data_IF_624809876133
#
_entry.id   IF_624809876133
#
_cell.length_a   1.000
_cell.length_b   1.000
_cell.length_c   1.000
_cell.angle_alpha   90.00
_cell.angle_beta   90.00
_cell.angle_gamma   90.00
#
_symmetry.space_group_name_H-M   'P 1'
#
loop_
_entity.id
_entity.type
_entity.pdbx_description
1 polymer ?
#
# COMPACT_ATOMS: atom_id res chain seq x y z
N UNK A 1 8.83 22.90 41.42
CA UNK A 1 8.40 22.14 42.44
C UNK A 1 7.69 20.64 41.85
N UNK A 2 7.79 19.16 41.43
CA UNK A 2 6.85 18.37 41.38
C UNK A 2 6.28 18.11 40.71
N UNK A 3 6.16 17.97 39.19
CA UNK A 3 5.49 17.16 38.49
C UNK A 3 6.19 15.82 38.16
N UNK A 4 6.43 14.78 38.88
CA UNK A 4 5.12 13.79 39.58
C UNK A 4 4.85 12.69 38.33
N UNK A 5 5.32 12.12 37.89
CA UNK A 5 5.90 10.42 37.22
C UNK A 5 4.39 10.08 36.78
N UNK A 6 4.00 9.62 35.78
CA UNK A 6 3.18 8.37 35.31
C UNK A 6 3.34 7.88 34.02
N UNK A 7 4.44 7.12 33.91
CA UNK A 7 4.05 5.38 33.25
C UNK A 7 5.47 4.65 32.88
N UNK A 8 5.59 4.31 34.32
CA UNK A 8 6.59 3.29 34.34
C UNK A 8 6.24 1.87 34.51
N UNK A 9 5.64 1.46 33.36
CA UNK A 9 5.52 0.25 33.06
C UNK A 9 6.44 -0.38 33.04
N UNK A 10 6.63 -0.88 33.70
CA UNK A 10 8.51 -1.94 33.85
C UNK A 10 8.49 -2.67 31.98
N UNK A 11 9.19 -2.29 31.78
CA UNK A 11 9.74 -2.90 30.73
C UNK A 11 10.00 -4.18 31.03
N UNK A 12 9.69 -5.91 30.99
CA UNK A 12 10.99 -6.76 31.83
C UNK A 12 11.59 -6.64 30.46
N UNK A 13 13.04 -6.72 30.86
CA UNK A 13 13.87 -6.83 29.83
C UNK A 13 13.95 -6.98 28.52
N UNK A 14 13.88 -6.49 27.42
CA UNK A 14 13.87 -7.21 26.46
C UNK A 14 14.79 -7.69 25.92
N UNK A 15 16.03 -7.91 26.90
CA UNK A 15 16.95 -8.74 26.45
C UNK A 15 17.03 -10.44 27.05
N UNK A 16 15.90 -10.39 27.72
CA UNK A 16 16.07 -11.72 28.53
C UNK A 16 15.37 -13.25 28.01
N UNK A 17 14.63 -12.37 26.37
CA UNK A 17 13.68 -12.84 25.90
C UNK A 17 14.84 -14.03 24.67
N UNK A 18 15.02 -15.55 24.33
CA UNK A 18 15.98 -15.97 23.22
C UNK A 18 14.90 -15.58 22.19
N UNK A 19 15.37 -14.42 21.65
CA UNK A 19 14.41 -14.60 19.97
C UNK A 19 14.82 -15.40 18.98
N UNK A 20 15.75 -16.32 18.95
CA UNK A 20 16.16 -17.64 18.24
C UNK A 20 14.92 -18.49 18.70
N UNK A 21 14.70 -18.64 19.79
CA UNK A 21 13.34 -19.58 19.97
C UNK A 21 12.51 -19.36 19.93
N UNK A 22 12.42 -18.24 19.83
CA UNK A 22 10.62 -17.49 19.12
C UNK A 22 10.38 -17.71 17.81
N UNK A 23 11.64 -17.02 17.26
CA UNK A 23 11.25 -17.18 15.81
C UNK A 23 11.17 -19.18 15.31
N UNK A 24 11.70 -20.17 15.81
CA UNK A 24 11.55 -21.63 15.31
C UNK A 24 10.28 -21.99 15.52
N UNK A 25 9.42 -21.36 16.26
CA UNK A 25 8.09 -21.58 16.75
C UNK A 25 7.12 -21.24 15.54
N UNK A 26 7.27 -20.06 14.64
CA UNK A 26 6.76 -19.42 13.60
C UNK A 26 6.60 -20.59 12.11
N UNK A 27 5.70 -20.40 11.59
CA UNK A 27 5.09 -21.64 10.44
C UNK A 27 6.12 -20.59 9.36
N UNK A 28 6.77 -21.29 8.43
CA UNK A 28 7.51 -20.31 7.10
C UNK A 28 6.73 -19.78 7.01
N UNK A 29 5.44 -19.35 6.42
CA UNK A 29 4.32 -18.14 6.02
C UNK A 29 4.71 -17.28 6.78
N UNK A 30 4.33 -17.39 8.39
CA UNK A 30 4.41 -16.17 9.53
C UNK A 30 5.94 -15.31 8.91
N UNK A 31 7.25 -16.52 8.97
CA UNK A 31 8.50 -16.22 8.65
C UNK A 31 8.28 -14.80 7.51
N UNK A 32 7.71 -15.37 6.43
CA UNK A 32 7.54 -14.39 5.05
C UNK A 32 6.81 -13.25 5.32
N UNK A 33 5.66 -13.33 6.41
CA UNK A 33 4.92 -12.25 6.99
C UNK A 33 5.65 -11.36 7.46
N UNK A 34 6.54 -11.50 8.46
CA UNK A 34 6.85 -10.91 9.14
C UNK A 34 8.77 -10.29 8.19
N UNK A 35 8.84 -10.84 8.12
CA UNK A 35 10.21 -10.34 7.05
C UNK A 35 9.55 -9.24 5.83
N UNK A 36 8.60 -8.94 6.16
CA UNK A 36 7.64 -7.97 4.85
C UNK A 36 7.18 -7.00 5.20
N UNK A 37 7.39 -6.70 7.05
CA UNK A 37 7.53 -5.92 8.03
C UNK A 37 8.55 -4.96 8.29
N UNK A 38 9.15 -4.04 7.04
CA UNK A 38 10.08 -3.66 7.24
C UNK A 38 9.62 -2.17 7.56
N UNK A 39 9.93 -1.71 8.58
CA UNK A 39 9.63 -0.07 9.22
C UNK A 39 10.66 1.10 7.97
N UNK A 40 9.48 1.99 7.00
CA UNK A 40 9.81 2.68 6.12
C UNK A 40 10.62 3.45 7.07
N UNK A 41 11.24 3.45 7.95
CA UNK A 41 12.12 4.49 8.49
C UNK A 41 13.84 3.97 9.05
N UNK A 42 13.84 2.55 8.62
CA UNK A 42 15.28 1.93 8.44
C UNK A 42 16.06 2.49 7.98
N UNK A 43 17.02 2.98 8.12
CA UNK A 43 18.50 3.82 7.73
C UNK A 43 19.24 2.30 6.82
N UNK A 44 19.19 1.31 7.53
CA UNK A 44 20.18 0.41 6.70
C UNK A 44 19.37 -0.71 5.66
N UNK A 45 17.93 0.00 5.71
CA UNK A 45 17.65 -0.90 4.56
C UNK A 45 17.45 0.63 3.12
N UNK A 46 17.82 -0.58 2.13
CA UNK A 46 17.41 0.55 0.76
C UNK A 46 16.10 1.03 0.92
N UNK A 47 16.08 2.75 -0.04
CA UNK A 47 14.92 3.32 -0.08
C UNK A 47 13.60 2.59 -0.79
N UNK A 48 14.52 1.51 -1.82
CA UNK A 48 13.68 0.87 -3.16
C UNK A 48 12.71 -0.57 -2.43
N UNK A 49 13.33 -0.86 -1.00
CA UNK A 49 13.18 -1.95 -0.03
C UNK A 49 12.69 -1.49 1.29
N UNK A 50 11.59 -0.41 1.29
CA UNK A 50 11.05 0.47 2.42
C UNK A 50 9.98 0.34 2.46
N UNK A 51 9.39 -0.19 1.34
CA UNK A 51 8.19 -0.28 0.70
C UNK A 51 7.94 -2.01 1.26
N UNK A 52 6.39 -2.20 1.80
CA UNK A 52 5.86 -3.69 1.70
C UNK A 52 5.06 -4.12 0.17
N UNK A 53 5.21 -3.07 -0.54
CA UNK A 53 4.64 -3.29 -2.17
C UNK A 53 5.87 -4.25 -2.84
N UNK A 54 5.15 -5.42 -2.98
CA UNK A 54 5.98 -6.15 -4.07
C UNK A 54 4.92 -6.53 -5.30
N UNK A 55 5.73 -6.11 -5.96
CA UNK A 55 4.98 -6.58 -7.72
C UNK A 55 5.92 -8.12 -8.24
N UNK A 56 5.36 -9.40 -7.75
CA UNK A 56 5.15 -10.34 -8.08
C UNK A 56 4.32 -10.82 -9.59
N UNK A 57 4.00 -9.66 -9.72
CA UNK A 57 3.42 -10.03 -11.19
C UNK A 57 4.15 -9.64 -12.29
N UNK A 58 4.24 -10.43 -13.34
CA UNK A 58 5.57 -10.93 -14.27
C UNK A 58 4.47 -9.73 -15.26
N UNK A 59 5.50 -8.87 -15.74
CA UNK A 59 5.29 -8.40 -17.13
C UNK A 59 3.92 -8.71 -18.14
N UNK A 60 3.04 -7.96 -18.53
CA UNK A 60 2.36 -8.02 -19.20
C UNK A 60 2.13 -8.49 -21.14
N UNK A 61 3.93 -8.74 -20.68
CA UNK A 61 4.35 -9.06 -21.95
C UNK A 61 5.03 -8.31 -22.94
N UNK A 62 4.74 -8.34 -24.40
CA UNK A 62 4.71 -6.76 -25.69
C UNK A 62 3.22 -6.54 -25.63
N UNK A 63 2.87 -5.01 -25.63
CA UNK A 63 1.65 -4.68 -25.50
C UNK A 63 1.02 -5.22 -27.19
N UNK A 64 0.17 -5.83 -26.86
CA UNK A 64 -1.11 -6.06 -27.76
C UNK A 64 -2.05 -4.55 -27.77
N UNK A 65 -1.27 -3.88 -29.03
CA UNK A 65 -2.63 -2.44 -29.52
C UNK A 65 -3.91 -3.12 -29.92
N UNK A 66 -4.08 -3.87 -30.27
CA UNK A 66 -5.37 -4.43 -30.79
C UNK A 66 -6.46 -4.78 -29.80
N UNK A 67 -6.03 -5.64 -28.58
CA UNK A 67 -6.69 -5.68 -27.74
C UNK A 67 -6.79 -4.42 -26.38
N UNK A 68 -6.07 -3.61 -26.68
CA UNK A 68 -6.34 -2.43 -26.59
C UNK A 68 -7.41 -1.66 -27.07
N UNK A 69 -7.28 -1.52 -28.32
CA UNK A 69 -7.85 -0.78 -29.02
C UNK A 69 -9.58 -1.42 -29.02
N UNK A 70 -9.80 -2.92 -29.21
CA UNK A 70 -11.21 -3.07 -28.64
C UNK A 70 -11.82 -3.07 -27.22
N UNK A 71 -10.34 -3.40 -26.61
CA UNK A 71 -11.39 -2.53 -25.13
C UNK A 71 -11.48 -1.38 -25.22
N UNK A 72 -11.09 -0.42 -25.60
CA UNK A 72 -11.68 0.70 -25.49
C UNK A 72 -12.64 1.08 -26.57
N UNK A 73 -12.96 0.46 -27.65
CA UNK A 73 -14.17 0.18 -27.74
C UNK A 73 -15.26 0.33 -27.60
N UNK A 74 -15.07 -0.89 -26.90
CA UNK A 74 -16.34 -1.88 -25.93
C UNK A 74 -16.82 -0.60 -24.94
N UNK A 75 -15.61 -0.37 -24.10
CA UNK A 75 -15.77 0.62 -22.85
C UNK A 75 -16.87 1.88 -23.33
N UNK A 76 -16.58 2.73 -24.95
CA UNK A 76 -17.18 3.17 -25.42
C UNK A 76 -18.75 3.12 -25.92
N UNK A 77 -18.91 1.78 -26.20
CA UNK A 77 -19.80 1.55 -26.42
C UNK A 77 -21.02 1.03 -25.47
N UNK A 78 -20.36 1.00 -24.31
CA UNK A 78 -20.79 0.04 -22.92
C UNK A 78 -20.90 1.25 -22.00
N UNK A 79 -20.34 2.03 -21.46
CA UNK A 79 -20.67 3.33 -20.51
C UNK A 79 -21.56 4.15 -21.27
N UNK A 80 -22.95 4.28 -20.53
CA UNK A 80 -24.04 5.55 -20.45
C UNK A 80 -23.11 6.50 -20.60
N UNK A 81 -23.43 7.62 -21.17
CA UNK A 81 -23.48 9.38 -21.00
C UNK A 81 -23.60 9.82 -19.80
N UNK A 82 -23.14 10.34 -18.76
CA UNK A 82 -23.16 10.83 -17.53
C UNK A 82 -24.52 11.71 -17.87
N UNK A 83 -25.38 11.86 -17.30
CA UNK A 83 -26.71 12.42 -16.87
C UNK A 83 -25.87 13.80 -16.86
N UNK A 84 -26.45 15.08 -17.35
CA UNK A 84 -25.95 16.25 -17.49
C UNK A 84 -27.18 17.13 -16.63
N UNK A 85 -26.79 17.53 -14.86
CA UNK A 85 -27.45 17.83 -14.22
C UNK A 85 -28.33 19.41 -14.30
N UNK A 86 -27.08 20.04 -15.29
CA UNK A 86 -27.86 21.42 -15.47
C UNK A 86 -27.06 21.22 -16.80
N UNK A 87 -28.22 21.75 -18.22
CA UNK A 87 -27.90 22.06 -19.58
C UNK A 87 -26.74 23.48 -19.50
N UNK A 88 -25.31 23.12 -20.49
CA UNK A 88 -24.54 23.80 -20.81
C UNK A 88 -25.49 25.39 -21.27
N UNK A 89 -25.29 26.11 -20.88
CA UNK A 89 -26.15 27.52 -21.39
C UNK A 89 -24.42 28.36 -21.93
N UNK A 90 -23.95 28.99 -23.41
CA UNK A 90 -23.20 29.50 -23.75
C UNK A 90 -23.41 31.05 -23.57
N UNK A 91 -24.46 31.69 -22.17
CA UNK A 91 -24.31 32.60 -21.48
C UNK A 91 -23.15 32.44 -20.36
N UNK A 92 -22.01 33.10 -20.36
CA UNK A 92 -21.81 33.51 -18.93
C UNK A 92 -22.95 34.16 -18.24
N UNK A 93 -23.40 34.12 -17.02
CA UNK A 93 -24.05 34.71 -16.65
C UNK A 93 -22.93 35.65 -15.69
N UNK A 94 -22.43 36.79 -16.10
CA UNK A 94 -21.52 37.28 -14.91
C UNK A 94 -22.45 38.36 -14.53
N UNK A 95 -22.38 37.81 -12.83
CA UNK A 95 -23.01 38.38 -12.31
C UNK A 95 -21.76 39.42 -11.43
#
# INVERSE_FOLDING_TARGET
MTSKTANEKGQKDEDDIDVDDLLTQLSAEELEMLSKEVDPDDQFIPPDQRSNYHCDRKATGKMDKKHLNDHISKMAMEIPDQPENVPFTSKKDLK
#
